data_IF_650422354474
#
_entry.id   IF_650422354474
#
_cell.length_a   1.000
_cell.length_b   1.000
_cell.length_c   1.000
_cell.angle_alpha   90.00
_cell.angle_beta   90.00
_cell.angle_gamma   90.00
#
_symmetry.space_group_name_H-M   'P 1'
#
loop_
_entity.id
_entity.type
_entity.pdbx_description
1 polymer ?
#
# COMPACT_ATOMS: atom_id res chain seq x y z
N UNK A 1 10.22 -5.25 23.56
CA UNK A 1 10.00 -6.56 23.69
C UNK A 1 11.33 -7.71 24.20
N UNK A 2 10.59 -8.87 24.92
CA UNK A 2 11.41 -9.45 25.91
C UNK A 2 12.20 -10.21 24.71
N UNK A 3 13.35 -10.31 24.83
CA UNK A 3 14.52 -11.17 24.04
C UNK A 3 14.09 -13.33 24.18
N UNK A 4 13.95 -13.54 22.99
CA UNK A 4 13.41 -14.71 22.82
C UNK A 4 14.19 -15.79 22.94
N UNK A 5 14.47 -17.37 24.28
CA UNK A 5 14.95 -18.21 24.08
C UNK A 5 15.26 -19.38 23.09
N UNK A 6 16.09 -19.96 23.20
CA UNK A 6 15.64 -21.02 21.93
C UNK A 6 14.98 -21.81 21.66
N UNK A 7 14.68 -22.18 22.95
CA UNK A 7 13.11 -23.19 22.67
C UNK A 7 11.68 -22.60 23.03
N UNK A 8 11.78 -21.09 23.31
CA UNK A 8 10.58 -20.52 22.92
C UNK A 8 9.93 -20.63 22.01
N UNK A 9 8.02 -20.61 21.62
CA UNK A 9 7.82 -20.75 20.05
C UNK A 9 8.45 -19.32 19.84
N UNK A 10 8.23 -19.42 17.90
CA UNK A 10 8.60 -18.30 17.46
C UNK A 10 7.65 -17.46 17.62
N UNK A 11 8.11 -15.89 17.30
CA UNK A 11 6.69 -14.96 17.56
C UNK A 11 6.47 -14.96 15.99
N UNK A 12 6.46 -15.58 14.66
CA UNK A 12 6.03 -15.52 13.81
C UNK A 12 4.65 -16.53 13.52
N UNK A 13 4.27 -16.81 14.98
CA UNK A 13 2.62 -17.97 15.05
C UNK A 13 3.71 -18.90 14.13
N UNK A 14 4.49 -19.79 13.84
CA UNK A 14 4.67 -21.00 12.76
C UNK A 14 4.66 -22.10 13.74
N UNK A 15 4.40 -22.03 14.90
CA UNK A 15 4.49 -23.14 15.88
C UNK A 15 5.64 -23.94 16.02
N UNK A 16 6.87 -23.43 15.41
CA UNK A 16 8.05 -23.87 15.07
C UNK A 16 9.23 -23.28 16.84
N UNK A 17 9.50 -23.96 17.05
CA UNK A 17 11.15 -23.29 18.22
C UNK A 17 11.58 -22.20 17.25
N UNK A 18 12.08 -21.00 18.36
CA UNK A 18 12.58 -20.44 17.70
C UNK A 18 14.09 -20.18 16.96
N UNK A 19 14.72 -21.55 17.87
CA UNK A 19 16.01 -22.06 17.17
C UNK A 19 15.80 -22.59 15.41
N UNK A 20 14.46 -23.13 15.62
CA UNK A 20 14.47 -23.98 14.02
C UNK A 20 13.56 -22.76 13.16
N UNK A 21 13.08 -21.77 13.25
CA UNK A 21 12.88 -20.82 12.88
C UNK A 21 13.54 -19.49 12.50
N UNK A 22 13.73 -18.71 13.03
CA UNK A 22 13.97 -17.04 12.48
C UNK A 22 15.35 -16.94 13.25
N UNK A 23 15.56 -17.64 14.28
CA UNK A 23 17.02 -17.13 15.48
C UNK A 23 18.01 -16.98 14.62
N UNK A 24 18.71 -18.16 13.66
CA UNK A 24 19.32 -17.66 12.78
C UNK A 24 19.11 -16.56 11.69
N UNK A 25 17.98 -15.98 11.31
CA UNK A 25 17.77 -14.83 10.81
C UNK A 25 17.90 -13.51 11.44
N UNK A 26 18.12 -13.94 13.04
CA UNK A 26 17.84 -12.81 14.00
C UNK A 26 19.53 -12.24 14.02
N UNK A 27 20.30 -13.36 14.28
CA UNK A 27 21.68 -12.95 14.32
C UNK A 27 22.33 -12.74 12.91
N UNK A 28 21.94 -12.78 11.51
CA UNK A 28 22.44 -11.85 10.84
C UNK A 28 21.99 -10.32 10.86
N UNK A 29 20.39 -9.86 11.08
CA UNK A 29 20.10 -8.80 11.51
C UNK A 29 20.86 -8.48 12.36
N UNK A 30 21.27 -8.73 13.92
CA UNK A 30 22.01 -8.23 14.97
C UNK A 30 23.61 -8.08 14.47
N UNK A 31 24.23 -8.55 13.27
CA UNK A 31 25.46 -8.64 12.75
C UNK A 31 25.58 -7.31 12.01
N UNK A 32 24.12 -7.14 11.41
CA UNK A 32 24.00 -5.93 10.23
C UNK A 32 24.06 -4.38 11.26
N UNK A 33 23.33 -4.69 12.52
CA UNK A 33 23.23 -3.97 13.30
C UNK A 33 24.22 -3.10 13.79
N UNK A 34 25.55 -4.38 14.10
CA UNK A 34 26.53 -4.05 14.87
C UNK A 34 27.66 -3.00 14.00
N UNK A 35 27.41 -3.64 12.83
CA UNK A 35 28.28 -2.94 11.58
C UNK A 35 27.38 -1.35 11.53
N UNK A 36 26.73 -0.94 11.86
CA UNK A 36 26.34 0.38 11.72
C UNK A 36 24.93 0.39 10.96
N UNK A 37 24.20 -0.50 10.17
CA UNK A 37 23.64 -0.42 9.08
C UNK A 37 22.14 -0.26 9.67
N UNK A 38 21.72 0.67 9.27
CA UNK A 38 19.73 0.32 9.17
C UNK A 38 19.07 -1.01 9.12
N UNK A 39 19.04 -1.46 10.41
CA UNK A 39 17.88 -2.43 10.09
C UNK A 39 16.65 -2.66 10.13
N UNK A 40 15.79 -2.96 9.40
CA UNK A 40 14.33 -1.74 9.57
C UNK A 40 13.45 -2.83 10.99
N UNK A 41 12.37 -2.34 11.40
CA UNK A 41 12.24 -2.91 12.76
C UNK A 41 10.97 -4.06 12.12
N UNK A 42 11.10 -5.17 13.16
CA UNK A 42 10.69 -6.47 12.97
C UNK A 42 9.07 -6.45 12.66
N UNK A 43 8.69 -5.22 12.86
CA UNK A 43 7.23 -5.21 13.07
C UNK A 43 6.39 -4.74 11.51
N UNK A 44 7.51 -5.16 10.75
CA UNK A 44 7.49 -4.26 9.12
C UNK A 44 7.25 -5.42 8.05
N UNK A 45 8.15 -6.63 9.06
CA UNK A 45 8.44 -7.68 8.10
C UNK A 45 6.91 -8.76 8.51
N UNK A 46 6.83 -9.10 6.92
CA UNK A 46 5.35 -9.83 7.39
C UNK A 46 4.96 -11.42 7.12
N UNK A 47 4.12 -11.52 7.77
CA UNK A 47 4.14 -13.34 7.66
C UNK A 47 3.21 -13.51 6.42
N UNK A 48 3.41 -14.75 6.22
CA UNK A 48 2.82 -15.50 5.10
C UNK A 48 1.04 -15.37 5.12
N UNK A 49 0.16 -14.48 5.67
CA UNK A 49 -1.18 -14.56 6.18
C UNK A 49 -1.21 -13.09 5.61
N UNK A 50 -0.20 -11.90 6.47
CA UNK A 50 0.17 -10.59 5.86
C UNK A 50 0.05 -10.83 4.21
N UNK A 51 0.84 -11.28 3.66
CA UNK A 51 1.73 -11.32 2.29
C UNK A 51 0.26 -11.41 1.55
N UNK A 52 -0.45 -12.64 1.92
CA UNK A 52 -1.53 -13.02 1.73
C UNK A 52 -2.70 -12.10 1.12
N UNK A 53 -2.95 -11.37 2.10
CA UNK A 53 -3.97 -10.14 2.19
C UNK A 53 -3.36 -9.30 1.69
N UNK A 54 -1.54 -8.50 1.56
CA UNK A 54 -1.28 -8.24 0.25
C UNK A 54 -1.44 -8.35 -1.44
N UNK A 55 -1.09 -9.50 -1.04
CA UNK A 55 -1.57 -9.89 -3.01
C UNK A 55 -3.11 -9.64 -3.22
N UNK A 56 -4.15 -10.14 -2.52
CA UNK A 56 -5.43 -9.98 -2.46
C UNK A 56 -5.41 -8.51 -2.89
N UNK A 57 -5.15 -7.51 -1.34
CA UNK A 57 -5.22 -6.10 -1.93
C UNK A 57 -4.61 -5.37 -3.34
N UNK A 58 -3.29 -6.12 -3.91
CA UNK A 58 -3.13 -5.52 -4.95
C UNK A 58 -3.30 -6.25 -6.22
N UNK A 59 -3.94 -7.01 -6.33
CA UNK A 59 -5.45 -7.47 -7.36
C UNK A 59 -6.48 -6.53 -7.54
N UNK A 60 -7.00 -6.08 -6.33
CA UNK A 60 -7.94 -4.75 -6.61
C UNK A 60 -7.53 -3.88 -6.88
N UNK A 61 -6.14 -3.44 -6.29
CA UNK A 61 -5.80 -1.76 -6.86
C UNK A 61 -4.88 -2.09 -8.78
N UNK A 62 -4.46 -3.31 -9.00
CA UNK A 62 -4.59 -3.30 -10.13
C UNK A 62 -5.73 -3.08 -11.21
N UNK A 63 -7.11 -3.70 -11.10
CA UNK A 63 -7.89 -4.14 -11.76
C UNK A 63 -8.56 -2.52 -11.15
N UNK A 64 -8.74 -1.86 -9.96
CA UNK A 64 -9.22 -0.11 -10.22
C UNK A 64 -7.81 0.65 -11.43
N UNK A 65 -7.03 0.35 -11.13
CA UNK A 65 -5.88 1.37 -12.41
C UNK A 65 -5.74 0.78 -13.62
N UNK A 66 -6.60 -0.23 -14.40
CA UNK A 66 -6.90 -0.95 -15.41
C UNK A 66 -8.28 -0.36 -15.82
N UNK A 67 -9.41 -0.19 -14.72
CA UNK A 67 -10.57 0.49 -15.02
C UNK A 67 -10.82 2.09 -15.15
N UNK A 68 -9.32 2.56 -14.40
CA UNK A 68 -9.32 4.27 -15.06
C UNK A 68 -8.84 4.49 -15.79
N UNK A 69 -7.57 3.57 -16.27
CA UNK A 69 -7.57 3.50 -18.29
C UNK A 69 -8.07 3.71 -19.34
N UNK A 70 -9.18 2.58 -18.96
CA UNK A 70 -9.86 2.11 -19.88
C UNK A 70 -11.14 3.31 -19.87
N UNK A 71 -11.68 4.27 -19.05
CA UNK A 71 -12.45 4.93 -18.97
C UNK A 71 -12.32 6.71 -18.84
N UNK A 72 -11.22 6.95 -18.60
CA UNK A 72 -10.52 8.47 -18.53
C UNK A 72 -10.05 8.81 -19.98
N UNK A 73 -10.72 9.94 -20.07
CA UNK A 73 -10.44 10.55 -21.09
C UNK A 73 -11.09 12.33 -21.22
N UNK A 74 -10.37 13.56 -21.73
CA UNK A 74 -10.74 14.40 -21.84
C UNK A 74 -11.95 15.23 -21.83
N UNK A 75 -12.14 16.01 -21.61
CA UNK A 75 -13.55 16.40 -20.43
C UNK A 75 -14.08 15.92 -19.41
N UNK A 76 -13.39 14.84 -18.95
CA UNK A 76 -13.81 14.19 -17.27
C UNK A 76 -13.21 15.35 -16.67
N UNK A 77 -13.79 15.39 -15.29
CA UNK A 77 -13.29 16.18 -14.12
C UNK A 77 -12.36 15.23 -13.16
N UNK A 78 -11.39 15.91 -12.33
CA UNK A 78 -10.78 14.68 -11.67
C UNK A 78 -11.69 14.52 -10.38
N UNK A 79 -12.57 14.82 -10.09
CA UNK A 79 -13.88 14.38 -9.25
C UNK A 79 -14.38 13.04 -9.90
N UNK A 80 -14.30 12.94 -11.55
CA UNK A 80 -14.87 11.39 -12.08
C UNK A 80 -14.18 10.46 -11.82
N UNK A 81 -12.96 11.27 -12.02
CA UNK A 81 -11.62 9.64 -11.81
C UNK A 81 -12.43 9.66 -9.86
N UNK A 82 -12.57 10.34 -9.20
CA UNK A 82 -12.38 10.12 -7.66
C UNK A 82 -13.54 8.93 -7.88
N UNK A 83 -14.34 9.01 -8.69
CA UNK A 83 -15.73 8.38 -8.75
C UNK A 83 -15.72 7.29 -8.90
N UNK A 84 -14.99 6.95 -10.30
CA UNK A 84 -14.54 5.48 -10.95
C UNK A 84 -13.69 4.67 -9.84
N UNK A 85 -12.67 5.35 -9.35
CA UNK A 85 -11.68 4.63 -8.08
C UNK A 85 -12.54 4.15 -6.65
N UNK A 86 -13.80 5.71 -6.47
CA UNK A 86 -14.12 4.65 -5.17
C UNK A 86 -15.34 3.80 -5.53
N UNK A 87 -15.90 3.57 -6.40
CA UNK A 87 -17.15 2.34 -7.12
C UNK A 87 -16.64 1.19 -7.46
N UNK A 88 -15.84 1.13 -8.22
CA UNK A 88 -14.88 0.35 -8.39
C UNK A 88 -13.79 -0.53 -7.71
N UNK A 89 -13.53 0.29 -6.45
CA UNK A 89 -12.97 -0.69 -5.57
C UNK A 89 -13.92 -0.96 -4.51
N UNK A 90 -15.11 -0.39 -4.58
CA UNK A 90 -15.87 -0.41 -3.13
C UNK A 90 -16.63 -2.30 -3.88
N UNK A 91 -17.24 -2.02 -5.12
CA UNK A 91 -17.46 -2.95 -5.95
C UNK A 91 -16.47 -4.09 -5.77
N UNK A 92 -15.50 -4.11 -5.95
CA UNK A 92 -14.74 -5.70 -5.19
C UNK A 92 -14.27 -5.59 -3.67
N UNK A 93 -15.01 -5.25 -2.77
CA UNK A 93 -14.90 -5.56 -1.71
C UNK A 93 -13.76 -4.40 -0.84
N UNK A 94 -12.90 -3.71 -1.39
CA UNK A 94 -11.79 -3.16 -0.93
C UNK A 94 -12.08 -1.67 -0.93
N UNK A 95 -11.22 -0.98 0.30
CA UNK A 95 -11.91 0.53 0.91
C UNK A 95 -10.62 1.24 0.27
N UNK A 96 -10.74 2.56 -0.58
CA UNK A 96 -10.11 2.96 -0.76
C UNK A 96 -8.81 3.65 0.17
N UNK A 97 -7.24 3.63 0.01
CA UNK A 97 -6.95 3.86 1.50
C UNK A 97 -6.53 4.90 1.35
N UNK A 98 -6.73 6.38 0.52
CA UNK A 98 -6.73 7.47 1.04
C UNK A 98 -7.56 7.92 1.95
N UNK A 99 -9.05 7.55 1.61
CA UNK A 99 -9.94 7.96 2.10
C UNK A 99 -9.93 8.19 3.68
N UNK A 100 -10.26 9.55 4.18
CA UNK A 100 -10.08 9.88 5.29
C UNK A 100 -8.57 9.61 6.13
N UNK A 101 -7.54 8.88 5.48
CA UNK A 101 -6.52 9.26 5.95
C UNK A 101 -5.80 10.55 6.28
N UNK A 102 -5.77 10.83 7.52
CA UNK A 102 -5.16 12.04 8.03
C UNK A 102 -5.98 13.55 7.97
N UNK A 103 -7.51 13.02 7.45
CA UNK A 103 -8.34 13.71 6.91
C UNK A 103 -8.26 14.15 5.24
N UNK A 104 -7.89 13.18 5.00
CA UNK A 104 -8.45 13.56 2.90
C UNK A 104 -9.29 12.86 2.98
N UNK A 105 -10.18 13.59 1.47
CA UNK A 105 -11.66 13.49 1.29
C UNK A 105 -11.91 12.87 0.88
N UNK A 106 -10.80 12.37 -0.23
CA UNK A 106 -11.10 11.64 -1.30
C UNK A 106 -10.60 10.59 -1.51
N UNK A 107 -10.69 9.29 -2.53
CA UNK A 107 -10.20 7.94 -2.88
C UNK A 107 -8.89 7.85 -3.13
N UNK A 108 -8.47 9.08 -3.96
CA UNK A 108 -7.87 8.57 -4.78
C UNK A 108 -6.87 10.11 -4.96
N UNK A 109 -5.40 10.05 -4.53
CA UNK A 109 -4.92 11.20 -5.40
C UNK A 109 -4.99 11.64 -6.74
N UNK A 110 -5.12 12.98 -7.41
CA UNK A 110 -4.94 13.35 -8.72
C UNK A 110 -4.03 14.12 -9.63
N UNK A 111 -2.59 13.86 -9.53
CA UNK A 111 -1.69 15.14 -9.75
C UNK A 111 -1.71 15.24 -11.40
N UNK A 112 -2.00 16.56 -11.73
CA UNK A 112 -2.31 16.52 -12.96
C UNK A 112 -0.36 17.77 -13.67
N UNK A 113 -0.10 17.51 -14.72
CA UNK A 113 1.18 18.27 -15.03
C UNK A 113 1.84 18.63 -14.09
N UNK A 114 2.30 19.85 -13.90
CA UNK A 114 3.06 20.32 -13.03
C UNK A 114 2.56 20.13 -11.18
N UNK A 115 1.85 19.29 -11.28
CA UNK A 115 1.34 18.97 -9.77
C UNK A 115 2.10 17.72 -10.10
N UNK A 116 3.22 17.76 -8.32
CA UNK A 116 4.48 16.36 -8.15
C UNK A 116 3.33 15.12 -7.45
N UNK A 117 2.45 15.58 -6.41
CA UNK A 117 1.24 14.60 -6.07
C UNK A 117 0.19 15.32 -4.44
N UNK A 118 -0.11 14.31 -3.81
CA UNK A 118 -1.28 14.80 -3.49
C UNK A 118 -2.45 15.56 -4.25
N UNK A 119 -2.67 15.70 -5.42
CA UNK A 119 -4.03 16.55 -6.03
C UNK A 119 -5.31 16.27 -5.62
N UNK A 120 -6.03 16.92 -5.13
CA UNK A 120 -7.04 16.44 -4.66
C UNK A 120 -7.89 16.51 -5.38
N UNK A 121 -9.03 15.81 -5.58
CA UNK A 121 -9.95 15.66 -7.09
C UNK A 121 -11.05 16.88 -6.29
N UNK A 122 -11.37 17.52 -7.51
CA UNK A 122 -12.22 18.86 -7.68
C UNK A 122 -13.04 18.65 -9.10
N UNK A 123 -14.31 19.04 -9.07
CA UNK A 123 -14.96 19.44 -10.04
C UNK A 123 -14.90 20.38 -10.74
N UNK A 124 -13.86 21.07 -10.58
CA UNK A 124 -13.20 22.47 -11.23
C UNK A 124 -11.99 22.00 -11.85
N UNK A 125 -11.58 20.58 -11.57
CA UNK A 125 -10.17 20.67 -12.64
C UNK A 125 -10.32 19.75 -14.16
N UNK A 126 -11.05 20.17 -15.06
CA UNK A 126 -11.14 19.28 -16.03
C UNK A 126 -9.92 18.83 -16.89
N UNK A 127 -10.15 17.55 -17.22
CA UNK A 127 -8.64 17.32 -18.28
C UNK A 127 -8.52 17.56 -19.37
N UNK A 128 -7.83 17.94 -19.92
CA UNK A 128 -7.74 18.43 -21.63
C UNK A 128 -6.67 17.36 -22.33
N UNK A 129 -6.76 17.44 -23.74
CA UNK A 129 -6.38 16.59 -24.14
C UNK A 129 -4.93 16.92 -24.09
N UNK A 130 -3.96 15.95 -24.13
CA UNK A 130 -2.07 16.42 -24.05
C UNK A 130 -2.01 16.37 -22.18
N UNK A 131 -2.82 16.17 -21.31
CA UNK A 131 -2.36 16.47 -19.80
C UNK A 131 -1.54 15.41 -19.75
N UNK A 132 -1.08 15.48 -18.56
CA UNK A 132 -0.09 14.09 -17.87
C UNK A 132 -0.91 14.11 -16.28
N UNK A 133 -1.52 12.87 -16.26
CA UNK A 133 -2.06 12.76 -15.01
C UNK A 133 -0.88 11.60 -14.29
N UNK A 134 -1.63 12.09 -13.05
CA UNK A 134 -0.83 10.76 -12.06
C UNK A 134 -1.91 10.39 -11.47
N UNK A 135 -2.23 9.04 -10.63
CA UNK A 135 -3.46 8.67 -10.36
C UNK A 135 -3.35 7.52 -9.64
#
# INVERSE_FOLDING_TARGET
>A
MKALRKEDFCRCNSGKKYCDCHMEFDRKLDNFKRKFHKVPPRNIIKNEEQLAGMRESSKINIAVLDYVAENIHAGMTTQDIDDLVYQKTTEMGGIPAPLNYEGFPKSVCTSINEQVCHGIPSRNIQLLDGDIINV
#
